data_IF_152321629365
#
_entry.id   IF_152321629365
#
_cell.length_a   1.000
_cell.length_b   1.000
_cell.length_c   1.000
_cell.angle_alpha   90.00
_cell.angle_beta   90.00
_cell.angle_gamma   90.00
#
_symmetry.space_group_name_H-M   'P 1'
#
loop_
_entity.id
_entity.type
_entity.pdbx_description
1 polymer ?
#
# COMPACT_ATOMS: atom_id res chain seq x y z
N UNK A 1 13.22 -8.40 0.91
CA UNK A 1 13.73 -7.19 2.37
C UNK A 1 13.02 -5.90 1.79
N UNK A 2 13.45 -4.54 0.77
CA UNK A 2 13.10 -3.83 0.30
C UNK A 2 11.28 -3.60 -0.27
N UNK A 3 10.97 -4.55 -1.28
CA UNK A 3 10.00 -5.00 -1.71
C UNK A 3 8.85 -5.35 -0.48
N UNK A 4 9.32 -6.05 0.39
CA UNK A 4 8.34 -6.14 2.04
C UNK A 4 8.32 -4.73 2.74
N UNK A 5 9.14 -4.15 3.13
CA UNK A 5 9.05 -2.94 3.44
C UNK A 5 8.41 -1.51 2.82
N UNK A 6 7.84 -2.06 1.43
CA UNK A 6 7.10 -0.64 1.10
C UNK A 6 5.68 -1.46 0.96
N UNK A 7 5.19 -2.94 0.90
CA UNK A 7 4.20 -3.65 1.41
C UNK A 7 3.61 -3.39 2.61
N UNK A 8 4.56 -3.07 3.86
CA UNK A 8 4.38 -2.96 5.28
C UNK A 8 4.54 -1.65 5.15
N UNK A 9 4.59 -0.61 4.25
CA UNK A 9 4.11 0.81 4.63
C UNK A 9 2.69 1.18 3.58
N UNK A 10 1.97 0.37 2.58
CA UNK A 10 1.14 0.48 2.52
C UNK A 10 0.25 -0.03 3.04
N UNK A 11 0.39 -1.00 3.64
CA UNK A 11 -0.47 -1.26 4.94
C UNK A 11 -1.12 -0.16 5.78
N UNK A 12 0.11 0.63 6.69
CA UNK A 12 -0.15 1.71 7.03
C UNK A 12 -0.99 2.47 6.60
N UNK A 13 -0.92 3.01 5.01
CA UNK A 13 -1.67 3.77 4.45
C UNK A 13 -2.93 3.11 4.08
N UNK A 14 -3.16 1.95 3.81
CA UNK A 14 -4.34 1.96 3.80
C UNK A 14 -5.40 1.39 4.52
N UNK A 15 -4.25 1.41 5.78
CA UNK A 15 -5.42 1.15 7.27
C UNK A 15 -5.62 1.80 8.11
N UNK A 16 -4.93 3.20 7.75
CA UNK A 16 -4.99 4.57 8.23
C UNK A 16 -6.17 5.24 8.36
N UNK A 17 -6.93 4.52 6.67
CA UNK A 17 -8.10 5.18 6.06
C UNK A 17 -9.45 4.60 6.85
N UNK A 18 -9.64 3.27 7.27
CA UNK A 18 -10.38 2.24 7.72
C UNK A 18 -11.41 2.88 8.87
N UNK A 19 -11.20 3.84 9.72
CA UNK A 19 -11.59 4.27 11.29
C UNK A 19 -12.69 5.25 10.76
N UNK A 20 -12.74 5.97 9.12
CA UNK A 20 -13.03 7.17 8.50
C UNK A 20 -13.13 8.34 9.84
N UNK A 21 -12.03 8.07 10.49
CA UNK A 21 -11.88 9.78 11.47
C UNK A 21 -11.84 11.15 10.69
N UNK A 22 -11.52 12.56 11.18
CA UNK A 22 -11.18 13.20 9.92
C UNK A 22 -9.65 13.35 9.79
N UNK A 23 -8.99 12.82 10.99
CA UNK A 23 -7.49 12.43 10.75
C UNK A 23 -7.14 11.32 9.72
N UNK A 24 -7.84 9.85 9.64
CA UNK A 24 -7.37 9.28 8.35
C UNK A 24 -8.16 9.74 7.15
N UNK A 25 -9.34 10.54 6.86
CA UNK A 25 -9.61 11.24 6.01
C UNK A 25 -8.63 12.24 5.13
N UNK A 26 -8.77 12.80 6.14
CA UNK A 26 -7.34 14.23 5.16
C UNK A 26 -6.26 13.80 4.58
N UNK A 27 -5.51 12.60 5.79
CA UNK A 27 -4.52 11.69 5.51
C UNK A 27 -4.78 11.19 3.80
N UNK A 28 -5.55 10.30 3.70
CA UNK A 28 -5.45 9.68 2.82
C UNK A 28 -5.77 10.62 1.23
N UNK A 29 -6.96 11.88 1.50
CA UNK A 29 -7.03 12.77 0.63
C UNK A 29 -5.58 13.67 0.27
N UNK A 30 -4.71 13.83 0.86
CA UNK A 30 -3.37 14.21 0.81
C UNK A 30 -2.70 13.40 -0.22
N UNK A 31 -2.49 12.12 0.41
CA UNK A 31 -1.23 11.31 0.29
C UNK A 31 -1.96 10.70 -1.35
N UNK A 32 -2.83 10.55 -1.41
CA UNK A 32 -3.71 9.83 -2.76
C UNK A 32 -3.66 11.25 -3.80
N UNK A 33 -3.42 12.46 -3.47
CA UNK A 33 -3.37 13.43 -4.37
C UNK A 33 -1.57 13.74 -5.06
N UNK A 34 -0.58 12.90 -4.20
CA UNK A 34 0.66 13.41 -4.74
C UNK A 34 1.02 12.80 -6.26
N UNK A 35 0.32 11.43 -6.44
CA UNK A 35 0.70 11.21 -7.93
C UNK A 35 -0.16 11.91 -8.75
N UNK A 36 -0.86 12.84 -8.97
CA UNK A 36 -1.55 14.00 -9.76
C UNK A 36 -0.31 14.65 -10.43
N UNK A 37 0.75 15.10 -9.67
CA UNK A 37 2.07 15.55 -10.37
C UNK A 37 2.97 14.99 -11.25
N UNK A 38 2.28 13.77 -11.41
CA UNK A 38 3.67 13.00 -12.91
C UNK A 38 2.93 13.27 -13.54
N UNK A 39 3.91 13.56 -14.76
CA UNK A 39 3.35 13.64 -16.38
C UNK A 39 2.66 12.70 -17.15
N UNK A 40 1.60 12.87 -17.91
CA UNK A 40 0.71 12.08 -18.98
C UNK A 40 -0.02 11.37 -17.92
N UNK A 41 0.44 10.80 -16.71
CA UNK A 41 -0.36 9.43 -16.23
C UNK A 41 -0.89 9.46 -15.07
N UNK A 42 -0.47 10.94 -14.48
CA UNK A 42 -0.98 11.07 -12.41
C UNK A 42 -2.28 11.31 -12.67
N UNK A 43 -3.01 11.97 -13.37
CA UNK A 43 -4.69 12.12 -13.00
C UNK A 43 -5.20 10.91 -13.12
N UNK A 44 -4.76 9.96 -14.41
CA UNK A 44 -5.68 8.69 -14.33
C UNK A 44 -5.34 7.67 -13.10
N UNK A 45 -3.95 7.77 -13.17
CA UNK A 45 -3.55 6.56 -11.58
C UNK A 45 -4.09 7.50 -10.51
N UNK A 46 -4.31 8.60 -10.08
CA UNK A 46 -5.30 9.16 -8.56
C UNK A 46 -6.83 8.40 -8.95
N UNK A 47 -7.28 8.83 -10.21
CA UNK A 47 -8.31 8.20 -10.24
C UNK A 47 -8.86 6.89 -10.34
N UNK A 48 -7.87 5.79 -10.02
CA UNK A 48 -7.63 4.78 -10.44
C UNK A 48 -7.36 3.84 -9.02
N UNK A 49 -7.20 4.84 -8.22
CA UNK A 49 -6.40 4.68 -6.55
C UNK A 49 -8.17 5.14 -6.34
N UNK A 50 -8.63 5.99 -6.19
CA UNK A 50 -9.22 6.70 -5.79
C UNK A 50 -11.44 6.16 -5.93
N UNK A 51 -10.97 5.27 -7.65
CA UNK A 51 -12.26 5.68 -7.86
C UNK A 51 -13.31 6.59 -8.10
N UNK A 52 -12.85 7.33 -8.15
CA UNK A 52 -13.34 8.68 -8.22
C UNK A 52 -12.47 10.19 -8.56
N UNK A 53 -13.25 10.76 -9.20
CA UNK A 53 -12.35 12.64 -8.74
C UNK A 53 -12.18 12.83 -7.70
N UNK A 54 -12.62 12.42 -6.58
CA UNK A 54 -12.51 12.79 -4.81
C UNK A 54 -12.44 11.48 -4.33
N UNK A 55 -11.55 11.93 -2.98
CA UNK A 55 -12.23 10.32 -2.21
C UNK A 55 -13.83 10.39 -1.26
N UNK A 56 -13.78 9.08 -1.40
CA UNK A 56 -15.22 9.23 -0.54
C UNK A 56 -15.71 7.76 -0.90
N UNK A 57 -17.07 6.86 -0.73
CA UNK A 57 -17.00 5.73 -0.65
C UNK A 57 -16.40 4.49 -1.32
N UNK A 58 -16.22 4.74 -2.99
CA UNK A 58 -15.50 4.40 -3.49
C UNK A 58 -14.19 3.51 -3.14
N UNK A 59 -13.57 4.84 -2.70
CA UNK A 59 -12.00 4.91 -2.10
C UNK A 59 -11.89 3.90 -0.89
N UNK A 60 -12.33 4.12 0.14
CA UNK A 60 -13.13 3.13 1.33
C UNK A 60 -12.95 1.87 1.08
N UNK A 61 -13.74 1.50 -0.27
CA UNK A 61 -14.24 -0.32 -0.33
C UNK A 61 -13.12 -0.66 -1.09
N UNK A 62 -12.28 0.27 -1.74
CA UNK A 62 -10.97 -0.25 -2.51
C UNK A 62 -9.61 -0.10 -1.85
N UNK A 63 -9.77 0.57 -0.78
CA UNK A 63 -8.75 0.69 0.42
C UNK A 63 -8.97 -0.47 1.86
N UNK A 64 -10.50 -0.66 1.81
CA UNK A 64 -10.24 -2.18 2.66
C UNK A 64 -10.24 -3.03 1.80
N UNK A 65 -10.60 -3.58 0.50
CA UNK A 65 -9.96 -5.20 -0.39
C UNK A 65 -8.42 -5.08 -0.44
N UNK A 66 -7.95 -3.85 -0.77
CA UNK A 66 -6.36 -3.77 -0.62
C UNK A 66 -5.73 -4.52 0.66
N UNK A 67 -6.46 -4.02 1.93
CA UNK A 67 -5.76 -4.27 2.82
C UNK A 67 -5.71 -5.42 3.45
N UNK A 68 -7.37 -5.49 3.52
CA UNK A 68 -7.59 -6.93 3.54
C UNK A 68 -7.32 -8.32 3.38
N UNK A 69 -7.28 -8.27 1.56
CA UNK A 69 -7.04 -9.39 0.65
C UNK A 69 -5.52 -9.24 0.15
N UNK A 70 -5.48 -7.40 -0.81
CA UNK A 70 -4.45 -7.82 -1.86
C UNK A 70 -2.89 -8.00 -0.88
N UNK A 71 -3.09 -6.74 0.43
CA UNK A 71 -2.14 -6.78 0.68
C UNK A 71 -1.12 -8.13 1.55
N UNK A 72 -2.56 -8.83 2.36
CA UNK A 72 -1.63 -10.08 2.83
C UNK A 72 -1.74 -11.03 1.76
N UNK A 73 -1.90 -10.82 0.70
CA UNK A 73 -1.46 -11.98 -0.05
C UNK A 73 -0.53 -11.75 -0.49
N UNK A 74 0.00 -10.89 -1.03
CA UNK A 74 1.44 -10.48 -1.87
C UNK A 74 2.08 -10.29 -0.64
N UNK A 75 2.21 -9.77 0.94
CA UNK A 75 3.22 -9.93 1.75
C UNK A 75 3.38 -11.11 1.89
N UNK A 76 2.54 -12.44 2.44
CA UNK A 76 2.76 -13.60 2.35
C UNK A 76 3.18 -14.31 1.20
N UNK A 77 3.38 -14.15 0.09
CA UNK A 77 4.29 -13.88 -1.41
C UNK A 77 5.55 -13.90 -0.65
N UNK A 78 5.60 -12.81 -0.79
CA UNK A 78 6.91 -12.36 -0.75
C UNK A 78 7.63 -12.99 0.40
N UNK A 79 7.09 -13.22 1.63
CA UNK A 79 7.62 -13.82 2.87
C UNK A 79 8.01 -14.92 2.30
N UNK A 80 7.10 -15.65 1.79
CA UNK A 80 7.54 -17.24 1.25
C UNK A 80 8.42 -17.15 0.25
N UNK A 81 9.02 -16.00 -0.29
CA UNK A 81 10.26 -15.79 -1.27
C UNK A 81 11.56 -15.40 -0.41
N UNK A 82 11.03 -14.65 0.49
CA UNK A 82 12.29 -13.90 1.51
C UNK A 82 12.92 -15.76 2.51
N UNK A 83 11.99 -15.84 3.11
CA UNK A 83 12.71 -16.94 4.17
C UNK A 83 13.37 -18.31 4.03
N UNK A 84 13.04 -18.40 2.51
CA UNK A 84 13.55 -19.77 1.54
C UNK A 84 15.19 -19.38 1.33
N UNK A 85 15.06 -18.62 0.77
CA UNK A 85 16.65 -17.79 0.63
C UNK A 85 17.10 -17.54 1.59
N UNK A 86 16.97 -16.88 2.86
CA UNK A 86 17.45 -17.13 4.15
C UNK A 86 18.06 -18.23 4.47
N UNK A 87 17.34 -19.40 4.30
CA UNK A 87 17.86 -20.72 4.60
C UNK A 87 18.29 -21.25 3.80
N UNK A 88 18.89 -21.27 2.85
CA UNK A 88 19.33 -22.13 1.64
C UNK A 88 20.50 -20.78 2.03
N UNK A 89 20.75 -19.78 1.84
CA UNK A 89 22.46 -18.92 1.69
C UNK A 89 23.00 -19.02 3.14
N UNK A 90 22.35 -19.43 4.50
CA UNK A 90 22.51 -19.01 5.71
C UNK A 90 22.76 -17.56 6.28
N UNK A 91 23.01 -17.35 7.29
CA UNK A 91 23.41 -15.62 8.00
C UNK A 91 24.73 -15.42 7.92
N UNK A 92 24.62 -13.91 7.52
CA UNK A 92 26.10 -13.59 7.70
C UNK A 92 26.86 -13.75 8.77
N UNK A 93 28.17 -13.91 8.06
CA UNK A 93 29.47 -13.55 9.02
C UNK A 93 29.83 -12.52 10.09
N UNK A 94 29.95 -12.63 11.27
CA UNK A 94 30.45 -11.62 11.88
C UNK A 94 30.95 -10.52 10.92
N UNK A 95 30.67 -9.05 11.22
CA UNK A 95 32.00 -8.33 10.77
C UNK A 95 33.31 -8.48 11.13
#
# INVERSE_FOLDING_TARGET
GVILAVLTASFGVTGYSLPRDQIGYWAVKIVTGVPEAIPVIGSPLVELLRGSASVGQSTLTRFYSLHTFVLPLLTAVFMLMHFPMIRKQGISGPL
#
